data_IF_840419649189
#
_entry.id   IF_840419649189
#
_cell.length_a   1.000
_cell.length_b   1.000
_cell.length_c   1.000
_cell.angle_alpha   90.00
_cell.angle_beta   90.00
_cell.angle_gamma   90.00
#
_symmetry.space_group_name_H-M   'P 1'
#
loop_
_entity.id
_entity.type
_entity.pdbx_description
1 polymer ?
#
# COMPACT_ATOMS: atom_id res chain seq x y z
N UNK A 1 18.61 -4.78 0.99
CA UNK A 1 17.20 -5.62 -0.04
C UNK A 1 17.18 -4.79 -1.19
N UNK A 2 16.74 -5.52 -2.01
CA UNK A 2 16.59 -5.66 -3.37
C UNK A 2 14.86 -4.76 -3.20
N UNK A 3 14.40 -4.10 -4.75
CA UNK A 3 12.62 -3.73 -4.62
C UNK A 3 11.70 -4.89 -4.38
N UNK A 4 12.40 -5.96 -5.06
CA UNK A 4 11.35 -7.23 -5.04
C UNK A 4 11.15 -6.74 -3.36
N UNK A 5 12.19 -7.65 -2.07
CA UNK A 5 11.97 -7.77 -0.94
C UNK A 5 11.24 -6.50 0.06
N UNK A 6 11.61 -5.41 -0.71
CA UNK A 6 11.16 -4.21 -0.09
C UNK A 6 9.91 -4.24 -0.30
N UNK A 7 9.18 -4.95 -1.47
CA UNK A 7 7.62 -5.13 -1.89
C UNK A 7 6.75 -5.36 -0.98
N UNK A 8 7.48 -7.45 -0.83
CA UNK A 8 6.95 -8.42 0.62
C UNK A 8 7.00 -7.80 1.23
N UNK A 9 7.99 -7.13 2.30
CA UNK A 9 8.27 -6.39 3.75
C UNK A 9 6.59 -5.82 4.10
N UNK A 10 6.36 -4.69 2.47
CA UNK A 10 5.42 -3.80 2.94
C UNK A 10 4.35 -3.88 2.74
N UNK A 11 3.86 -5.03 1.99
CA UNK A 11 2.62 -5.73 1.52
C UNK A 11 2.26 -6.45 2.75
N UNK A 12 3.71 -7.22 3.49
CA UNK A 12 2.31 -8.09 4.70
C UNK A 12 2.84 -6.81 5.85
N UNK A 13 3.81 -5.66 6.41
CA UNK A 13 2.83 -4.86 6.81
C UNK A 13 1.56 -4.37 6.84
N UNK A 14 1.56 -3.58 5.79
CA UNK A 14 0.20 -3.43 5.75
C UNK A 14 -1.10 -4.22 5.51
N UNK A 15 -0.78 -5.45 4.79
CA UNK A 15 -1.68 -6.11 5.21
C UNK A 15 -2.47 -6.51 6.72
N UNK A 16 -1.23 -6.10 7.31
CA UNK A 16 -1.77 -6.56 9.14
C UNK A 16 -1.89 -5.18 9.46
N UNK A 17 -2.26 -3.88 8.87
CA UNK A 17 -2.16 -2.78 9.12
C UNK A 17 -3.92 -2.13 9.28
N UNK A 18 -4.68 -2.26 10.41
CA UNK A 18 -5.94 -1.68 10.43
C UNK A 18 -6.35 -0.50 10.56
N UNK A 19 -5.33 0.92 10.02
CA UNK A 19 -5.20 1.87 10.19
C UNK A 19 -6.18 2.65 10.54
N UNK A 20 -6.56 2.30 11.84
CA UNK A 20 -7.96 2.26 12.71
C UNK A 20 -9.56 2.20 12.24
N UNK A 21 -9.66 1.68 11.16
CA UNK A 21 -10.85 1.61 10.43
C UNK A 21 -11.13 -0.01 10.30
N UNK A 22 -10.15 -0.70 10.32
CA UNK A 22 -10.13 -2.36 10.02
C UNK A 22 -9.26 -2.54 9.32
N UNK A 23 -9.09 -4.51 9.35
CA UNK A 23 -7.93 -4.67 8.35
C UNK A 23 -8.28 -4.21 6.48
N UNK A 24 -7.48 -4.26 5.86
CA UNK A 24 -7.61 -4.46 4.59
C UNK A 24 -8.08 -5.65 4.09
N UNK A 25 -9.04 -5.60 2.70
CA UNK A 25 -9.89 -6.69 2.09
C UNK A 25 -8.96 -7.42 1.46
N UNK A 26 -7.74 -6.37 0.76
CA UNK A 26 -6.70 -6.68 -0.52
C UNK A 26 -5.91 -5.84 0.04
N UNK A 27 -4.21 -6.40 0.17
CA UNK A 27 -2.78 -5.38 -0.74
C UNK A 27 -2.02 -5.66 -0.83
N UNK A 28 -1.99 -4.88 -2.20
CA UNK A 28 -1.08 -5.38 -3.30
C UNK A 28 0.26 -4.76 -3.68
N UNK A 29 1.29 -4.73 -3.52
CA UNK A 29 2.69 -3.92 -3.67
C UNK A 29 2.87 -4.03 -5.15
N UNK A 30 3.38 -3.21 -5.79
CA UNK A 30 4.08 -4.14 -7.05
C UNK A 30 5.01 -2.81 -7.35
N UNK A 31 6.28 -3.49 -7.44
CA UNK A 31 7.47 -2.25 -8.34
C UNK A 31 6.93 -2.20 -9.62
N UNK A 32 6.92 -0.81 -10.37
CA UNK A 32 6.88 -0.29 -11.35
C UNK A 32 8.06 -1.11 -12.30
N UNK A 33 7.28 -1.84 -13.48
CA UNK A 33 8.59 -2.72 -13.86
C UNK A 33 9.47 -1.40 -14.90
N UNK A 34 8.86 -0.33 -15.68
CA UNK A 34 9.31 0.41 -15.91
C UNK A 34 9.82 1.43 -15.31
N UNK A 35 10.15 1.97 -13.59
CA UNK A 35 10.08 2.88 -13.36
C UNK A 35 10.80 2.21 -11.88
N UNK A 36 12.04 2.52 -11.48
CA UNK A 36 12.69 1.73 -10.51
C UNK A 36 12.83 2.52 -9.07
N UNK A 37 12.43 3.17 -9.44
CA UNK A 37 11.72 4.23 -8.00
C UNK A 37 10.22 4.78 -7.74
N UNK A 38 9.83 3.95 -8.24
CA UNK A 38 8.10 3.38 -8.05
C UNK A 38 7.63 2.33 -7.55
N UNK A 39 7.14 2.70 -6.51
CA UNK A 39 5.98 1.47 -5.87
C UNK A 39 4.65 1.55 -6.01
N UNK A 40 4.21 1.05 -6.71
CA UNK A 40 2.76 1.27 -6.44
C UNK A 40 1.79 0.44 -5.39
N UNK A 41 1.12 1.16 -4.68
CA UNK A 41 0.48 0.16 -3.68
C UNK A 41 -1.19 0.28 -3.84
N UNK A 42 -1.79 -0.97 -4.08
CA UNK A 42 -3.41 -0.94 -3.71
C UNK A 42 -3.61 -1.52 -2.65
N UNK A 43 -4.64 -0.90 -1.96
CA UNK A 43 -5.05 -1.07 -1.18
C UNK A 43 -6.65 -1.52 -0.85
N UNK A 44 -7.25 -2.65 -1.06
CA UNK A 44 -8.63 -2.67 -1.28
C UNK A 44 -9.70 -2.62 0.43
N UNK A 45 -9.99 -1.73 0.72
CA UNK A 45 -10.53 -1.27 2.62
C UNK A 45 -12.06 -1.76 2.44
N UNK A 46 -12.77 -2.55 1.74
CA UNK A 46 -14.22 -2.30 1.25
C UNK A 46 -14.84 -1.67 1.71
N UNK A 47 -16.32 -1.40 1.91
CA UNK A 47 -17.30 -0.63 1.88
C UNK A 47 -17.16 0.47 3.25
N UNK A 48 -15.95 0.64 3.83
CA UNK A 48 -15.77 1.11 4.97
C UNK A 48 -15.52 2.71 4.53
N UNK A 49 -15.82 3.87 5.19
CA UNK A 49 -15.26 4.68 4.88
C UNK A 49 -13.69 4.77 6.02
N UNK A 50 -13.03 5.08 5.08
CA UNK A 50 -11.54 5.25 5.67
C UNK A 50 -10.39 6.32 5.23
N UNK A 51 -9.68 6.29 6.41
CA UNK A 51 -8.43 7.22 6.22
C UNK A 51 -7.50 7.18 5.49
N UNK A 52 -7.66 6.94 3.69
CA UNK A 52 -6.43 7.40 3.03
C UNK A 52 -5.52 7.81 3.44
N UNK A 53 -5.82 8.76 3.96
CA UNK A 53 -4.13 9.89 4.93
C UNK A 53 -3.20 8.97 5.29
N UNK A 54 -3.91 7.95 6.45
CA UNK A 54 -3.24 7.17 7.33
C UNK A 54 -2.39 6.29 6.84
N UNK A 55 -3.35 5.76 5.79
CA UNK A 55 -2.53 4.09 4.78
C UNK A 55 -1.42 5.17 4.21
N UNK A 56 -1.41 6.23 3.60
CA UNK A 56 -0.63 6.79 2.80
C UNK A 56 0.56 7.11 3.60
N UNK A 57 0.29 7.69 4.80
CA UNK A 57 1.20 8.08 5.70
C UNK A 57 2.20 6.48 6.49
N UNK A 58 1.26 5.40 6.50
CA UNK A 58 1.81 4.67 7.09
C UNK A 58 2.70 3.51 5.95
N UNK A 59 2.60 3.70 4.44
CA UNK A 59 2.82 2.78 3.70
C UNK A 59 3.63 3.58 3.33
N UNK A 60 4.34 4.92 3.66
CA UNK A 60 5.31 5.95 3.05
C UNK A 60 6.24 5.40 4.18
N UNK A 61 6.13 5.15 5.73
CA UNK A 61 7.09 5.11 6.73
C UNK A 61 7.58 3.69 6.66
N UNK A 62 6.82 2.28 6.07
CA UNK A 62 6.77 1.12 5.90
C UNK A 62 7.98 1.35 4.09
N UNK A 63 7.83 1.76 3.28
CA UNK A 63 8.98 2.31 2.60
C UNK A 63 10.39 2.64 2.80
N UNK A 64 9.70 3.51 4.01
CA UNK A 64 11.44 4.49 4.21
C UNK A 64 12.37 3.33 5.11
N UNK A 65 11.61 2.45 5.77
CA UNK A 65 12.24 1.62 6.98
C UNK A 65 13.11 0.15 5.20
N UNK A 66 11.93 -0.34 4.41
CA UNK A 66 12.44 -1.03 3.73
C UNK A 66 13.90 -0.62 3.10
N UNK A 67 13.50 0.61 2.20
CA UNK A 67 14.78 1.44 1.50
C UNK A 67 14.74 2.38 1.98
N UNK A 68 16.26 3.04 2.92
CA UNK A 68 16.30 4.40 3.13
C UNK A 68 16.82 4.34 2.71
N UNK A 69 17.72 4.11 1.47
CA UNK A 69 18.70 4.68 0.47
C UNK A 69 17.70 5.44 -0.85
N UNK A 70 16.58 4.71 -1.32
CA UNK A 70 15.50 5.06 -2.96
C UNK A 70 15.53 6.79 -2.33
N UNK A 71 15.66 7.41 -3.05
CA UNK A 71 15.47 8.89 -2.60
C UNK A 71 14.10 9.53 -3.19
N UNK A 72 13.33 8.60 -3.88
CA UNK A 72 11.97 9.48 -4.17
C UNK A 72 11.13 8.19 -4.61
N UNK A 73 9.88 8.16 -4.03
CA UNK A 73 8.97 6.88 -4.48
C UNK A 73 7.62 7.74 -4.31
N UNK A 74 7.10 7.11 -5.75
CA UNK A 74 5.48 7.47 -5.82
C UNK A 74 4.54 6.24 -5.27
N UNK A 75 3.92 7.08 -4.24
CA UNK A 75 2.83 6.42 -3.49
C UNK A 75 1.47 6.72 -4.06
N UNK A 76 0.62 5.59 -5.00
CA UNK A 76 -0.60 5.63 -5.11
C UNK A 76 -1.91 4.57 -4.31
N UNK A 77 -2.28 5.10 -3.10
CA UNK A 77 -2.99 4.57 -2.33
C UNK A 77 -4.35 4.63 -2.98
N UNK A 78 -5.13 3.74 -3.49
CA UNK A 78 -6.37 3.61 -4.11
C UNK A 78 -7.56 2.34 -3.34
N UNK A 79 -8.34 3.09 -3.06
CA UNK A 79 -9.57 2.43 -1.68
C UNK A 79 -10.99 2.68 -2.78
N UNK A 80 -10.99 1.47 -3.26
CA UNK A 80 -11.77 0.99 -3.77
C UNK A 80 -12.93 0.72 -3.18
N UNK A 81 -14.08 1.09 -3.07
CA UNK A 81 -15.09 0.16 -1.84
C UNK A 81 -15.93 -0.47 -3.46
N UNK A 82 -15.69 -1.81 -3.03
CA UNK A 82 -16.05 -2.93 -3.61
C UNK A 82 -17.80 -2.59 -3.77
N UNK A 83 -18.21 -1.78 -4.45
CA UNK A 83 -19.50 -1.92 -4.81
C UNK A 83 -20.42 -3.04 -4.48
N UNK A 84 -21.12 -3.33 -3.80
CA UNK A 84 -21.82 -4.76 -3.77
C UNK A 84 -22.25 -5.27 -5.46
N UNK A 85 -21.89 -6.11 -6.15
CA UNK A 85 -22.44 -5.86 -7.48
C UNK A 85 -23.77 -5.98 -7.40
N UNK A 86 -24.45 -5.12 -7.97
CA UNK A 86 -26.13 -4.64 -8.24
C UNK A 86 -25.89 -6.14 -9.44
N UNK A 87 -26.25 -7.31 -9.23
CA UNK A 87 -27.04 -8.61 -9.55
C UNK A 87 -27.35 -9.48 -9.07
#
# INVERSE_FOLDING_TARGET
MGINEAAEAIEKFLGSYDGGSGAPVDVKVHPSGDDLDVIKIWVDLGPTKVNVGAWEKAAAAAIREALPDTGSFRLEVRAEVDRPSQM
#
